data_IF_531488563678
#
_entry.id   IF_531488563678
#
_cell.length_a   1.000
_cell.length_b   1.000
_cell.length_c   1.000
_cell.angle_alpha   90.00
_cell.angle_beta   90.00
_cell.angle_gamma   90.00
#
_symmetry.space_group_name_H-M   'P 1'
#
loop_
_entity.id
_entity.type
_entity.pdbx_description
1 polymer ?
#
# COMPACT_ATOMS: atom_id res chain seq x y z
N UNK A 1 -3.02 11.37 -4.24
CA UNK A 1 -3.52 10.36 -4.86
C UNK A 1 -4.40 9.22 -3.88
N UNK A 2 -5.54 8.68 -4.54
CA UNK A 2 -6.58 8.06 -3.79
C UNK A 2 -5.81 6.47 -3.34
N UNK A 3 -5.83 5.88 -2.32
CA UNK A 3 -4.94 4.34 -1.79
C UNK A 3 -5.23 3.68 -1.29
N UNK A 4 -5.66 2.40 -1.23
CA UNK A 4 -5.88 1.31 0.02
C UNK A 4 -4.82 1.55 1.17
N UNK A 5 -5.29 1.53 2.67
CA UNK A 5 -4.40 2.02 3.70
C UNK A 5 -4.65 1.04 4.62
N UNK A 6 -3.45 0.60 4.77
CA UNK A 6 -3.36 -0.21 6.38
C UNK A 6 -3.09 0.57 7.56
N UNK A 7 -3.86 1.21 8.51
CA UNK A 7 -2.98 2.27 9.37
C UNK A 7 -2.50 1.12 10.22
N UNK A 8 -3.45 -0.01 11.22
CA UNK A 8 -3.35 -0.83 12.10
C UNK A 8 -4.04 -2.67 11.25
N UNK A 9 -3.10 -3.27 12.01
CA UNK A 9 -3.70 -5.13 11.91
C UNK A 9 -5.07 -4.75 11.90
N UNK A 10 -5.64 -5.58 11.02
CA UNK A 10 -7.43 -5.85 10.80
C UNK A 10 -8.34 -4.98 10.28
N UNK A 11 -7.52 -4.22 9.75
CA UNK A 11 -8.13 -2.80 8.86
C UNK A 11 -7.78 -2.56 7.71
N UNK A 12 -8.23 -2.30 6.69
CA UNK A 12 -8.52 -1.51 5.50
C UNK A 12 -9.12 -0.36 5.43
N UNK A 13 -9.07 0.97 4.99
CA UNK A 13 -9.75 1.84 4.35
C UNK A 13 -9.24 2.29 2.85
N UNK A 14 -10.12 3.31 2.54
CA UNK A 14 -9.80 4.06 1.63
C UNK A 14 -9.53 5.55 2.00
N UNK A 15 -8.18 6.09 1.28
CA UNK A 15 -8.17 7.49 1.74
C UNK A 15 -7.36 8.07 0.79
N UNK A 16 -6.85 9.63 0.79
CA UNK A 16 -6.35 10.06 0.20
C UNK A 16 -4.77 10.36 0.66
N UNK A 17 -3.75 10.19 -0.24
CA UNK A 17 -2.07 10.40 0.64
C UNK A 17 -1.49 11.38 -0.72
N UNK A 18 -0.41 12.02 -0.30
CA UNK A 18 0.47 12.85 -1.24
C UNK A 18 0.80 11.97 -2.39
N UNK A 19 0.94 12.60 -3.36
CA UNK A 19 1.37 11.94 -4.98
C UNK A 19 2.82 11.99 -4.36
N UNK A 20 3.43 10.33 -4.83
CA UNK A 20 4.66 10.44 -4.60
C UNK A 20 6.01 11.12 -5.55
N UNK A 21 6.78 11.31 -5.17
CA UNK A 21 8.29 12.30 -5.96
C UNK A 21 8.95 11.24 -6.00
N UNK A 22 9.89 10.61 -6.98
CA UNK A 22 10.82 9.74 -7.01
C UNK A 22 12.48 10.34 -6.67
N UNK A 23 12.52 9.70 -5.85
CA UNK A 23 14.54 9.91 -5.59
C UNK A 23 15.53 9.24 -6.81
N UNK A 24 16.43 9.20 -6.96
CA UNK A 24 17.40 8.71 -7.27
C UNK A 24 17.11 7.04 -7.72
N UNK A 25 17.64 7.21 -8.60
CA UNK A 25 16.88 5.31 -9.84
C UNK A 25 15.18 4.97 -9.38
N UNK A 26 14.47 5.83 -8.92
CA UNK A 26 13.02 5.66 -9.01
C UNK A 26 12.19 6.03 -9.99
N UNK A 27 11.15 5.56 -9.99
CA UNK A 27 10.13 5.94 -11.06
C UNK A 27 8.73 6.26 -10.64
N UNK A 28 7.75 6.88 -10.96
CA UNK A 28 6.67 6.93 -10.37
C UNK A 28 5.66 6.50 -11.55
N UNK A 29 4.62 5.64 -11.37
CA UNK A 29 4.04 4.83 -12.30
C UNK A 29 2.14 5.41 -11.55
N UNK A 30 1.93 5.96 -13.04
CA UNK A 30 0.10 6.20 -12.72
C UNK A 30 0.02 4.26 -12.68
N UNK A 31 -0.69 3.64 -11.68
CA UNK A 31 -1.17 2.70 -11.71
C UNK A 31 -2.81 2.78 -12.82
N UNK A 32 -2.65 1.37 -13.33
CA UNK A 32 -4.07 1.66 -14.47
C UNK A 32 -4.90 0.30 -13.68
N UNK A 33 -4.32 -0.57 -13.01
CA UNK A 33 -5.10 -2.05 -12.58
C UNK A 33 -3.68 -2.43 -11.53
N UNK A 34 -4.38 -3.14 -11.07
CA UNK A 34 -3.16 -4.34 -10.00
C UNK A 34 -4.52 -5.14 -9.22
N UNK A 35 -3.96 -6.65 -9.29
CA UNK A 35 -4.80 -7.46 -8.54
C UNK A 35 -4.78 -7.22 -6.97
N UNK A 36 -5.40 -8.17 -6.33
CA UNK A 36 -5.20 -8.81 -4.79
C UNK A 36 -4.59 -9.86 -4.50
N UNK A 37 -3.64 -10.37 -4.36
CA UNK A 37 -2.96 -11.63 -3.71
C UNK A 37 -3.53 -12.01 -2.20
N UNK A 38 -3.46 -13.69 -2.31
CA UNK A 38 -3.80 -13.87 -0.62
C UNK A 38 -2.86 -13.08 0.31
N UNK A 39 -1.76 -12.61 0.44
CA UNK A 39 -0.59 -12.33 0.99
C UNK A 39 -1.14 -10.73 1.18
N UNK A 40 -1.42 -9.99 0.49
CA UNK A 40 -2.21 -8.89 0.91
C UNK A 40 -3.01 -8.74 2.34
N UNK A 41 -3.73 -9.43 2.01
CA UNK A 41 -4.65 -10.01 3.41
C UNK A 41 -4.06 -10.34 4.52
N UNK A 42 -3.03 -11.24 4.55
CA UNK A 42 -2.01 -11.98 5.51
C UNK A 42 -1.41 -10.58 6.18
N UNK A 43 -0.87 -9.62 5.32
CA UNK A 43 -0.35 -8.56 5.97
C UNK A 43 -0.96 -7.96 6.72
N UNK A 44 -2.08 -7.38 6.10
CA UNK A 44 -3.51 -6.74 6.49
C UNK A 44 -4.09 -7.11 7.61
N UNK A 45 -3.87 -8.63 7.77
CA UNK A 45 -4.13 -9.05 9.82
C UNK A 45 -3.02 -9.62 10.14
N UNK A 46 -1.51 -8.31 9.82
CA UNK A 46 -0.68 -8.25 11.03
C UNK A 46 0.50 -9.76 11.18
N UNK A 47 0.34 -10.40 10.20
CA UNK A 47 0.97 -11.84 10.31
C UNK A 47 2.31 -11.94 9.89
N UNK A 48 2.87 -10.60 9.31
CA UNK A 48 4.16 -10.27 9.04
C UNK A 48 4.70 -8.96 10.17
N UNK A 49 5.99 -8.81 10.77
CA UNK A 49 6.21 -7.61 11.35
C UNK A 49 6.16 -6.60 10.18
N UNK A 50 5.80 -4.98 10.78
CA UNK A 50 6.10 -3.80 9.53
C UNK A 50 7.69 -3.45 9.57
N UNK A 51 7.71 -3.35 8.22
CA UNK A 51 9.05 -3.16 8.10
C UNK A 51 9.66 -1.38 8.45
N UNK A 52 11.06 -1.61 9.56
CA UNK A 52 11.53 -1.09 10.29
C UNK A 52 11.65 0.40 9.49
#
# INVERSE_FOLDING_TARGET
MRAAIVDQPGSIRVGEVPDPTPGERQVVIKVGATGICGTDLHIADGHFPPTP
#
